data_IF_692640934339
#
_entry.id   IF_692640934339
#
_cell.length_a   1.000
_cell.length_b   1.000
_cell.length_c   1.000
_cell.angle_alpha   90.00
_cell.angle_beta   90.00
_cell.angle_gamma   90.00
#
_symmetry.space_group_name_H-M   'P 1'
#
loop_
_entity.id
_entity.type
_entity.pdbx_description
1 polymer ?
#
# COMPACT_ATOMS: atom_id res chain seq x y z
N UNK A 1 -3.45 18.82 0.11
CA UNK A 1 -4.84 17.88 -0.14
C UNK A 1 -4.75 16.70 -0.25
N UNK A 2 -5.56 15.62 0.79
CA UNK A 2 -5.03 14.03 0.89
C UNK A 2 -5.12 13.50 -0.58
N UNK A 3 -6.22 13.67 -1.44
CA UNK A 3 -6.21 12.86 -2.96
C UNK A 3 -5.08 13.76 -3.72
N UNK A 4 -4.31 14.91 -3.76
CA UNK A 4 -3.05 15.17 -4.42
C UNK A 4 -1.68 14.38 -3.97
N UNK A 5 -2.00 14.10 -2.50
CA UNK A 5 -1.11 13.58 -2.10
C UNK A 5 -1.11 11.69 -2.10
N UNK A 6 -2.06 11.32 -2.08
CA UNK A 6 -2.51 9.80 -2.75
C UNK A 6 -2.10 9.84 -4.32
N UNK A 7 -2.59 11.08 -4.87
CA UNK A 7 -2.38 10.73 -6.68
C UNK A 7 -0.82 10.47 -7.26
N UNK A 8 -0.13 11.71 -6.45
CA UNK A 8 1.31 11.86 -6.81
C UNK A 8 2.07 10.19 -6.04
N UNK A 9 1.42 9.67 -5.09
CA UNK A 9 2.02 8.38 -4.41
C UNK A 9 1.64 7.50 -5.82
N UNK A 10 0.58 7.27 -6.10
CA UNK A 10 -0.20 6.50 -7.11
C UNK A 10 0.86 6.34 -8.60
N UNK A 11 0.96 7.39 -9.03
CA UNK A 11 1.55 8.17 -10.32
C UNK A 11 2.73 7.39 -10.12
N UNK A 12 3.26 6.99 -9.46
CA UNK A 12 4.97 6.24 -9.34
C UNK A 12 4.61 4.76 -9.15
N UNK A 13 3.46 4.35 -8.83
CA UNK A 13 3.15 2.76 -8.69
C UNK A 13 3.06 2.23 -10.46
N UNK A 14 3.63 2.43 -11.60
CA UNK A 14 3.34 2.22 -12.77
C UNK A 14 4.37 0.48 -12.60
N UNK A 15 3.60 0.23 -13.53
CA UNK A 15 4.07 -1.20 -13.42
C UNK A 15 4.27 -2.68 -12.87
N UNK A 16 3.63 -2.24 -11.58
CA UNK A 16 3.91 -3.19 -10.35
C UNK A 16 2.77 -4.13 -10.15
N UNK A 17 3.16 -5.64 -10.08
CA UNK A 17 2.48 -6.57 -9.62
C UNK A 17 1.74 -6.99 -8.43
N UNK A 18 2.59 -6.50 -7.78
CA UNK A 18 1.94 -6.50 -6.42
C UNK A 18 2.40 -5.00 -5.32
N UNK A 19 1.21 -4.69 -4.82
CA UNK A 19 1.12 -3.98 -4.14
C UNK A 19 0.72 -3.92 -2.40
N UNK A 20 1.73 -4.25 -1.12
CA UNK A 20 1.52 -4.19 -0.09
C UNK A 20 1.06 -2.95 0.85
N UNK A 21 0.00 -2.18 1.24
CA UNK A 21 -0.33 -1.25 2.02
C UNK A 21 -0.32 -1.46 3.63
N UNK A 22 0.64 -0.49 4.13
CA UNK A 22 0.35 -0.51 5.34
C UNK A 22 0.49 0.65 6.06
N UNK A 23 -0.03 0.74 7.61
CA UNK A 23 -0.45 2.10 8.02
C UNK A 23 -0.86 1.77 9.23
N UNK A 24 -1.22 3.04 9.73
CA UNK A 24 -1.72 3.12 11.09
C UNK A 24 -3.35 3.71 10.84
N UNK A 25 -4.29 3.83 11.38
CA UNK A 25 -5.92 4.02 11.29
C UNK A 25 -6.06 3.46 9.96
N UNK A 26 -6.98 4.54 9.61
CA UNK A 26 -7.58 4.15 8.20
C UNK A 26 -6.90 4.70 7.37
N UNK A 27 -5.97 5.40 7.19
CA UNK A 27 -4.71 5.86 6.29
C UNK A 27 -4.92 4.62 4.93
N UNK A 28 -4.91 3.73 5.35
CA UNK A 28 -4.47 2.35 4.48
C UNK A 28 -6.22 1.65 3.72
N UNK A 29 -6.97 2.17 4.38
CA UNK A 29 -8.41 1.96 3.17
C UNK A 29 -8.26 2.90 2.34
N UNK A 30 -8.29 4.07 2.76
CA UNK A 30 -8.49 5.17 2.07
C UNK A 30 -7.24 5.45 0.95
N UNK A 31 -6.39 5.38 1.35
CA UNK A 31 -5.75 4.91 0.01
C UNK A 31 -6.02 3.68 -1.19
N UNK A 32 -6.40 3.03 -0.43
CA UNK A 32 -6.64 1.38 -1.46
C UNK A 32 -7.53 2.49 -1.57
N UNK A 33 -8.51 2.54 -1.21
CA UNK A 33 -10.54 3.34 -2.34
C UNK A 33 -9.32 3.98 -3.57
N UNK A 34 -8.88 4.98 -2.85
CA UNK A 34 -8.13 5.98 -3.77
C UNK A 34 -7.46 5.18 -4.92
N UNK A 35 -6.26 4.38 -4.95
CA UNK A 35 -6.26 3.43 -6.24
C UNK A 35 -7.39 2.56 -6.90
N UNK A 36 -8.47 2.27 -6.61
CA UNK A 36 -9.53 1.50 -6.85
C UNK A 36 -10.30 2.38 -7.68
N UNK A 37 -10.48 3.57 -6.97
CA UNK A 37 -11.14 4.75 -8.34
C UNK A 37 -10.68 5.26 -9.16
N UNK A 38 -9.11 5.37 -9.35
CA UNK A 38 -8.44 6.34 -9.99
C UNK A 38 -7.21 5.74 -10.84
N UNK A 39 -6.79 5.04 -10.62
CA UNK A 39 -5.72 4.09 -11.20
C UNK A 39 -5.64 2.56 -11.64
N UNK A 40 -5.22 2.06 -12.37
CA UNK A 40 -5.06 0.48 -12.62
C UNK A 40 -4.72 0.24 -11.52
N UNK A 41 -4.93 -0.15 -10.48
CA UNK A 41 -4.79 -1.03 -9.47
C UNK A 41 -4.05 -2.26 -9.82
N UNK A 42 -2.73 -2.27 -9.17
CA UNK A 42 -2.54 -3.61 -9.27
C UNK A 42 -2.86 -4.73 -9.18
N UNK A 43 -2.74 -6.08 -10.09
CA UNK A 43 -3.39 -7.57 -9.74
C UNK A 43 -3.38 -7.79 -8.80
N UNK A 44 -2.55 -6.98 -7.67
CA UNK A 44 -2.71 -7.64 -6.20
C UNK A 44 -2.51 -6.16 -5.08
N UNK A 45 -3.37 -5.99 -4.68
CA UNK A 45 -3.61 -4.81 -3.58
C UNK A 45 -3.32 -5.72 -2.07
N UNK A 46 -2.72 -5.74 -1.38
CA UNK A 46 -3.21 -6.48 -0.16
C UNK A 46 -2.85 -5.05 1.25
N UNK A 47 -3.87 -5.29 1.98
CA UNK A 47 -3.89 -4.11 3.11
C UNK A 47 -3.94 -4.62 4.47
N UNK A 48 -2.24 -4.44 4.96
CA UNK A 48 -2.40 -5.22 6.70
C UNK A 48 -2.82 -4.19 7.85
N UNK A 49 -3.82 -4.75 8.44
CA UNK A 49 -3.84 -3.99 9.95
C UNK A 49 -2.61 -4.28 10.56
N UNK A 50 -1.63 -2.67 10.58
CA UNK A 50 -1.13 -2.57 11.36
C UNK A 50 -0.76 -0.92 12.04
N UNK A 51 -1.46 -0.68 12.91
CA UNK A 51 -1.66 0.43 13.97
C UNK A 51 -0.20 1.03 14.57
N UNK A 52 0.55 0.26 14.66
CA UNK A 52 1.74 0.55 15.35
C UNK A 52 2.91 -0.38 14.48
N UNK A 53 3.49 0.13 14.00
CA UNK A 53 4.59 -0.97 13.12
C UNK A 53 5.91 -0.43 13.63
N UNK A 54 6.83 -0.71 13.70
CA UNK A 54 8.48 -1.06 13.83
C UNK A 54 9.17 -0.54 12.44
N UNK A 55 10.50 0.08 12.28
CA UNK A 55 11.08 -0.25 11.17
C UNK A 55 11.40 -1.79 10.45
N UNK A 56 11.78 -1.99 12.01
CA UNK A 56 12.06 -3.65 11.79
C UNK A 56 11.24 -4.64 11.33
N UNK A 57 10.07 -4.64 12.23
CA UNK A 57 8.82 -4.91 11.85
C UNK A 57 8.44 -5.31 10.81
N UNK A 58 7.99 -3.75 10.15
CA UNK A 58 8.04 -3.50 8.52
C UNK A 58 8.92 -4.47 7.43
N UNK A 59 10.15 -4.14 7.22
CA UNK A 59 11.05 -5.29 7.20
C UNK A 59 10.93 -6.33 7.01
N UNK A 60 10.83 -7.11 7.79
CA UNK A 60 10.49 -8.12 8.50
C UNK A 60 9.12 -8.95 7.51
N UNK A 61 7.81 -8.17 7.51
CA UNK A 61 6.81 -7.89 7.26
C UNK A 61 6.92 -8.06 5.64
N UNK A 62 7.34 -7.21 5.16
CA UNK A 62 7.85 -6.92 3.61
C UNK A 62 8.81 -7.99 3.21
N UNK A 63 9.67 -8.83 3.51
CA UNK A 63 10.70 -9.84 3.57
C UNK A 63 9.85 -11.22 3.52
N UNK A 64 8.37 -11.14 4.37
CA UNK A 64 7.44 -12.30 4.72
C UNK A 64 6.36 -12.10 3.40
N UNK A 65 5.66 -11.27 3.51
CA UNK A 65 4.82 -10.98 2.33
C UNK A 65 5.38 -11.47 0.99
N UNK A 66 6.27 -10.70 0.48
CA UNK A 66 7.21 -11.28 -1.05
C UNK A 66 7.78 -12.54 -1.06
N UNK A 67 8.42 -13.27 0.24
CA UNK A 67 9.55 -14.01 0.03
C UNK A 67 8.41 -15.38 -0.75
N UNK A 68 7.34 -15.31 -0.83
CA UNK A 68 6.42 -16.68 -1.37
C UNK A 68 5.92 -16.15 -2.95
N UNK A 69 6.86 -15.31 -3.52
CA UNK A 69 6.28 -14.80 -4.96
C UNK A 69 6.92 -14.86 -5.62
#
# INVERSE_FOLDING_TARGET
DLAQYFDAIASQLTTIEQLLIVGPGEAKVHFKKHLETGYRAPQSVTVETADSITDAELVAKVKDFFKSA
#
